data_IF_794106760993
#
_entry.id   IF_794106760993
#
_cell.length_a   1.000
_cell.length_b   1.000
_cell.length_c   1.000
_cell.angle_alpha   90.00
_cell.angle_beta   90.00
_cell.angle_gamma   90.00
#
_symmetry.space_group_name_H-M   'P 1'
#
loop_
_entity.id
_entity.type
_entity.pdbx_description
1 polymer ?
#
# COMPACT_ATOMS: atom_id res chain seq x y z
N UNK A 1 15.95 1.52 14.85
CA UNK A 1 17.58 1.33 13.78
C UNK A 1 16.36 2.06 12.25
N UNK A 2 16.67 3.10 12.06
CA UNK A 2 15.42 4.16 11.45
C UNK A 2 16.12 3.71 9.71
N UNK A 3 14.84 2.96 8.56
CA UNK A 3 15.08 3.01 7.50
C UNK A 3 15.60 4.32 6.72
N UNK A 4 17.66 4.22 6.40
CA UNK A 4 18.41 4.74 6.23
C UNK A 4 17.71 5.54 4.31
N UNK A 5 16.64 5.00 4.01
CA UNK A 5 15.68 5.00 2.42
C UNK A 5 14.73 6.35 2.81
N UNK A 6 14.45 6.89 3.64
CA UNK A 6 13.64 7.75 4.05
C UNK A 6 14.52 8.85 4.01
N UNK A 7 15.50 9.21 4.17
CA UNK A 7 16.43 10.58 4.16
C UNK A 7 17.14 10.57 2.65
N UNK A 8 16.58 10.13 1.76
CA UNK A 8 16.43 10.33 0.28
C UNK A 8 15.25 11.22 0.31
N UNK A 9 15.39 12.51 -0.28
CA UNK A 9 13.65 13.44 -0.33
C UNK A 9 13.02 12.68 -1.20
N UNK A 10 13.67 12.06 -2.46
CA UNK A 10 12.43 11.60 -3.85
C UNK A 10 12.00 10.17 -3.43
N UNK A 11 13.03 9.66 -2.30
CA UNK A 11 12.00 8.46 -1.63
C UNK A 11 10.49 8.86 -0.36
N UNK A 12 10.93 10.15 0.41
CA UNK A 12 10.14 10.62 1.23
C UNK A 12 9.07 10.89 0.76
N UNK A 13 9.26 11.72 -0.66
CA UNK A 13 7.59 12.22 -1.35
C UNK A 13 6.98 11.28 -1.86
N UNK A 14 7.09 9.89 -1.89
CA UNK A 14 6.24 8.94 -2.15
C UNK A 14 5.32 8.45 -1.44
N UNK A 15 5.51 9.17 -0.11
CA UNK A 15 4.44 8.18 0.83
C UNK A 15 3.92 9.27 1.55
N UNK A 16 2.74 8.76 1.92
CA UNK A 16 1.63 9.98 2.44
C UNK A 16 2.47 9.98 4.04
N UNK A 17 2.26 11.37 4.56
CA UNK A 17 2.88 11.22 6.40
C UNK A 17 1.63 11.23 7.16
N UNK A 18 0.08 11.51 6.77
CA UNK A 18 -0.52 10.92 8.39
C UNK A 18 -0.56 9.69 8.39
N UNK A 19 -1.56 9.49 9.59
CA UNK A 19 -1.66 8.10 10.48
C UNK A 19 -2.91 7.11 9.41
N UNK A 20 -2.60 5.92 8.11
CA UNK A 20 -3.06 5.33 7.68
C UNK A 20 -4.68 4.65 8.68
N UNK A 21 -4.56 4.39 10.46
CA UNK A 21 -5.20 4.24 11.36
C UNK A 21 -6.13 4.93 11.54
N UNK A 22 -5.71 6.36 11.58
CA UNK A 22 -6.88 7.28 11.58
C UNK A 22 -7.44 7.13 10.04
N UNK A 23 -7.15 7.24 9.14
CA UNK A 23 -7.91 7.19 7.67
C UNK A 23 -8.65 6.37 7.44
N UNK A 24 -8.23 4.97 7.71
CA UNK A 24 -9.11 3.22 7.57
C UNK A 24 -9.99 2.64 8.47
N UNK A 25 -11.07 2.78 8.26
CA UNK A 25 -11.60 1.55 9.56
C UNK A 25 -12.23 0.24 8.79
N UNK A 26 -12.71 -0.34 9.71
CA UNK A 26 -13.68 -1.85 9.34
C UNK A 26 -12.47 -2.63 8.57
N UNK A 27 -11.31 -2.40 8.90
CA UNK A 27 -10.16 -3.30 8.19
C UNK A 27 -10.80 -5.19 8.20
N UNK A 28 -10.96 -5.17 7.06
CA UNK A 28 -11.38 -6.93 7.04
C UNK A 28 -10.18 -7.59 5.96
N UNK A 29 -9.31 -8.56 6.17
CA UNK A 29 -8.35 -9.16 5.53
C UNK A 29 -9.59 -9.55 4.33
N UNK A 30 -8.79 -9.78 2.83
CA UNK A 30 -9.63 -10.29 1.40
C UNK A 30 -8.70 -11.07 0.56
N UNK A 31 -7.60 -11.51 0.96
CA UNK A 31 -6.57 -11.97 0.88
C UNK A 31 -4.74 -11.94 1.20
N UNK A 32 -3.99 -13.20 1.16
CA UNK A 32 -2.63 -12.94 1.79
C UNK A 32 -1.67 -13.24 0.02
N UNK A 33 -0.53 -12.93 0.31
CA UNK A 33 0.36 -13.25 -0.72
C UNK A 33 2.07 -13.20 -0.34
N UNK A 34 2.68 -12.86 -0.94
CA UNK A 34 4.61 -13.41 -0.76
C UNK A 34 4.86 -12.16 -0.24
N UNK A 35 4.51 -10.86 0.10
CA UNK A 35 4.54 -9.47 0.36
C UNK A 35 3.44 -8.70 1.38
N UNK A 36 2.98 -9.18 1.57
CA UNK A 36 1.84 -8.76 2.84
C UNK A 36 0.56 -10.24 2.53
N UNK A 37 -0.42 -8.81 3.78
CA UNK A 37 -2.03 -9.43 3.27
C UNK A 37 -3.02 -8.06 2.96
N UNK A 38 -4.00 -8.45 2.19
CA UNK A 38 -4.68 -7.22 1.54
C UNK A 38 -5.79 -7.07 1.99
N UNK A 39 -6.21 -6.35 2.57
CA UNK A 39 -7.63 -5.71 3.32
C UNK A 39 -8.50 -5.15 2.60
N UNK A 40 -9.70 -5.37 2.44
CA UNK A 40 -10.67 -4.12 2.68
C UNK A 40 -11.24 -3.73 3.52
N UNK A 41 -11.40 -2.29 3.41
CA UNK A 41 -11.05 -1.26 4.40
C UNK A 41 -12.36 0.12 3.85
N UNK A 42 -13.10 0.65 5.10
CA UNK A 42 -13.61 1.91 4.81
C UNK A 42 -12.36 3.24 4.85
N UNK A 43 -12.37 3.79 3.86
CA UNK A 43 -12.02 5.28 3.69
C UNK A 43 -12.86 6.13 4.75
N UNK A 44 -12.30 6.72 5.59
CA UNK A 44 -13.63 7.21 6.65
C UNK A 44 -13.55 8.61 5.97
N UNK A 45 -12.66 9.54 5.77
CA UNK A 45 -12.79 10.40 4.80
C UNK A 45 -14.16 10.73 3.84
N UNK A 46 -13.92 9.72 2.90
CA UNK A 46 -14.77 9.76 1.82
C UNK A 46 -16.03 9.03 1.46
N UNK A 47 -16.05 7.69 2.90
CA UNK A 47 -17.23 6.63 3.16
C UNK A 47 -16.87 5.61 2.17
N UNK A 48 -15.80 5.64 1.04
CA UNK A 48 -15.35 4.73 0.38
C UNK A 48 -15.02 3.44 0.12
N UNK A 49 -15.50 2.15 -0.38
CA UNK A 49 -14.94 0.65 -0.03
C UNK A 49 -13.38 1.10 -0.83
N UNK A 50 -12.81 0.36 0.03
CA UNK A 50 -11.12 0.68 -0.38
C UNK A 50 -10.39 -0.33 -0.32
N UNK A 51 -9.24 -1.00 -1.14
CA UNK A 51 -8.29 -1.91 -0.70
C UNK A 51 -6.77 -1.28 -0.30
N UNK A 52 -6.80 -2.24 0.77
CA UNK A 52 -5.35 -1.83 1.52
C UNK A 52 -4.28 -2.73 1.55
N UNK A 53 -2.89 -2.68 0.87
CA UNK A 53 -2.34 -4.07 0.94
C UNK A 53 -1.07 -3.64 2.06
N UNK A 54 -1.07 -4.28 2.92
CA UNK A 54 0.09 -3.92 4.42
C UNK A 54 1.21 -4.98 3.86
N UNK A 55 2.35 -4.58 3.85
CA UNK A 55 3.78 -4.78 3.79
C UNK A 55 4.37 -4.84 4.67
N UNK A 56 5.23 -5.95 5.50
CA UNK A 56 6.05 -5.31 6.09
C UNK A 56 7.51 -5.56 6.10
N UNK A 57 8.56 -4.11 6.44
CA UNK A 57 9.80 -4.45 6.09
C UNK A 57 10.36 -4.67 7.22
N UNK A 58 9.86 -5.21 8.27
CA UNK A 58 11.20 -5.67 9.58
C UNK A 58 11.57 -6.98 8.95
N UNK A 59 12.53 -7.22 10.25
CA UNK A 59 13.90 -8.54 10.18
C UNK A 59 14.82 -8.55 9.27
N UNK A 60 15.72 -9.86 9.21
CA UNK A 60 16.93 -9.91 8.54
C UNK A 60 16.84 -8.90 6.72
N UNK A 61 15.61 -9.94 6.26
CA UNK A 61 16.10 -8.57 4.93
C UNK A 61 15.06 -7.42 4.91
N UNK A 62 15.11 -6.52 5.81
CA UNK A 62 14.40 -5.46 5.57
C UNK A 62 14.68 -3.98 4.52
N UNK A 63 16.05 -4.43 4.30
CA UNK A 63 16.42 -3.04 3.16
C UNK A 63 15.52 -3.90 1.61
N UNK A 64 15.77 -4.94 1.67
CA UNK A 64 15.32 -5.93 0.29
C UNK A 64 14.37 -5.41 0.24
N UNK A 65 13.19 -5.64 1.20
CA UNK A 65 11.51 -5.82 1.22
C UNK A 65 11.46 -4.35 0.99
N UNK A 66 12.59 -2.97 1.66
CA UNK A 66 12.17 -2.00 1.49
C UNK A 66 12.00 -1.42 0.29
N UNK A 67 13.33 -1.78 -0.67
CA UNK A 67 13.42 -1.64 -2.24
C UNK A 67 12.43 -2.06 -3.24
N UNK A 68 11.77 -3.60 -2.69
CA UNK A 68 11.10 -4.13 -3.50
C UNK A 68 9.58 -3.20 -3.33
N UNK A 69 9.36 -2.76 -2.24
CA UNK A 69 8.06 -1.83 -1.70
C UNK A 69 8.02 -0.28 -2.65
N UNK A 70 9.27 0.59 -2.34
CA UNK A 70 9.88 1.16 -3.06
C UNK A 70 9.66 1.11 -4.58
N UNK A 71 10.03 0.16 -5.16
CA UNK A 71 9.47 -0.38 -6.78
C UNK A 71 8.42 -0.56 -6.87
N UNK A 72 7.38 -1.28 -6.04
CA UNK A 72 6.45 -1.34 -6.20
C UNK A 72 5.17 -0.14 -6.47
N UNK A 73 5.90 0.70 -5.35
CA UNK A 73 5.44 2.19 -5.32
C UNK A 73 5.65 3.11 -6.47
N UNK A 74 6.97 3.09 -7.07
CA UNK A 74 7.33 3.61 -8.16
C UNK A 74 6.16 3.19 -9.65
N UNK A 75 5.96 1.82 -9.67
CA UNK A 75 5.33 1.28 -10.54
C UNK A 75 4.18 1.80 -10.74
N UNK A 76 3.36 1.32 -9.59
CA UNK A 76 2.32 2.07 -9.55
C UNK A 76 1.24 3.48 -9.61
N UNK A 77 2.38 4.07 -9.39
CA UNK A 77 2.56 5.68 -9.24
C UNK A 77 2.34 5.86 -11.21
N UNK A 78 3.20 5.12 -11.64
CA UNK A 78 2.85 5.68 -13.45
C UNK A 78 1.95 5.04 -14.47
N UNK A 79 1.26 4.15 -13.57
CA UNK A 79 0.11 2.74 -14.18
C UNK A 79 -1.38 3.87 -13.88
N UNK A 80 -1.15 4.38 -14.84
CA UNK A 80 -2.98 5.13 -15.01
C UNK A 80 -3.61 4.86 -16.10
N UNK A 81 -4.47 3.97 -15.96
CA UNK A 81 -5.76 3.29 -16.82
C UNK A 81 -7.18 2.85 -16.50
N UNK A 82 -8.15 2.66 -17.21
CA UNK A 82 -9.64 2.91 -16.70
C UNK A 82 -9.23 1.59 -16.67
N UNK A 83 -8.50 0.54 -16.88
CA UNK A 83 -9.09 -0.79 -16.09
C UNK A 83 -7.85 -0.71 -15.10
N UNK A 84 -7.10 -0.60 -14.72
CA UNK A 84 -5.95 -0.85 -13.92
C UNK A 84 -6.62 -0.21 -12.29
N UNK A 85 -6.05 -0.77 -11.43
CA UNK A 85 -6.09 -0.84 -10.10
C UNK A 85 -6.22 1.03 -9.87
N UNK A 86 -6.76 1.36 -9.14
CA UNK A 86 -6.70 3.29 -9.04
C UNK A 86 -5.98 3.27 -7.72
N UNK A 87 -4.23 3.35 -7.86
CA UNK A 87 -3.42 3.36 -7.00
C UNK A 87 -3.82 5.18 -5.90
N UNK A 88 -3.89 5.09 -5.31
CA UNK A 88 -4.53 6.72 -4.47
C UNK A 88 -3.03 6.80 -3.53
N UNK A 89 -2.35 6.40 -3.05
CA UNK A 89 -0.96 6.83 -2.24
C UNK A 89 -1.06 5.56 -1.36
N UNK A 90 0.38 5.73 -0.89
CA UNK A 90 1.42 4.78 0.44
C UNK A 90 1.58 5.48 1.70
N UNK A 91 0.62 4.51 2.61
CA UNK A 91 1.29 5.31 3.84
C UNK A 91 2.52 4.11 4.45
N UNK A 92 2.97 4.81 5.37
CA UNK A 92 4.41 4.41 6.08
C UNK A 92 3.79 4.44 7.74
N UNK A 93 3.41 3.03 8.43
CA UNK A 93 3.24 3.22 10.03
C UNK A 93 3.50 2.20 10.14
N UNK A 94 4.68 2.29 11.27
CA UNK A 94 5.81 0.78 12.62
C UNK A 94 6.07 -0.12 11.29
N UNK A 95 7.19 0.40 10.65
CA UNK A 95 7.77 -0.44 9.62
C UNK A 95 6.74 -1.57 8.56
N UNK A 96 5.87 -1.01 8.03
CA UNK A 96 4.65 -1.54 7.21
C UNK A 96 4.53 -0.02 6.21
N UNK A 97 4.04 -0.46 5.17
CA UNK A 97 3.84 0.52 4.13
C UNK A 97 1.89 -0.14 3.59
N UNK A 98 1.11 0.81 3.67
CA UNK A 98 0.19 0.64 3.15
C UNK A 98 -0.36 0.67 2.20
N UNK A 99 -0.47 0.50 0.65
CA UNK A 99 -0.89 0.55 -0.34
C UNK A 99 -1.82 1.08 -0.32
N UNK A 100 -2.97 1.78 -0.72
CA UNK A 100 -4.02 2.37 -0.45
C UNK A 100 -4.99 2.72 -2.33
N UNK A 101 -5.88 1.47 -2.12
CA UNK A 101 -6.30 1.16 -3.49
C UNK A 101 -7.43 1.27 -3.69
N UNK A 102 -8.22 2.24 -5.04
CA UNK A 102 -9.44 1.84 -5.23
C UNK A 102 -9.91 0.57 -5.70
N UNK A 103 -11.47 0.57 -5.27
CA UNK A 103 -11.87 -0.75 -5.18
C UNK A 103 -12.93 -0.65 -7.23
N UNK A 104 -12.82 -1.05 -8.09
CA UNK A 104 -13.26 -1.17 -9.49
C UNK A 104 -13.80 -2.75 -9.05
N UNK A 105 -15.20 -2.20 -9.37
CA UNK A 105 -16.63 -3.01 -9.10
C UNK A 105 -16.49 -4.36 -9.74
N UNK A 106 -15.73 -4.01 -11.03
CA UNK A 106 -15.10 -5.71 -12.22
C UNK A 106 -14.12 -6.24 -12.04
N UNK A 107 -13.15 -6.21 -10.76
CA UNK A 107 -11.84 -6.64 -10.91
C UNK A 107 -11.53 -7.14 -9.77
N UNK A 108 -12.35 -7.32 -8.57
CA UNK A 108 -11.90 -8.47 -7.00
C UNK A 108 -11.23 -9.18 -7.68
N UNK A 109 -11.16 -10.29 -8.69
CA UNK A 109 -10.07 -11.04 -8.98
C UNK A 109 -8.43 -10.31 -8.94
N UNK A 110 -8.29 -10.07 -9.46
CA UNK A 110 -6.92 -8.99 -9.67
C UNK A 110 -6.36 -8.92 -8.49
N UNK A 111 -6.99 -8.17 -7.11
CA UNK A 111 -6.82 -8.06 -5.91
C UNK A 111 -5.32 -9.08 -5.36
N UNK A 112 -6.10 -10.55 -5.83
CA UNK A 112 -5.51 -11.95 -5.03
C UNK A 112 -3.84 -12.10 -5.99
N UNK A 113 -3.99 -11.77 -7.10
CA UNK A 113 -3.30 -12.64 -8.26
C UNK A 113 -1.85 -11.56 -9.00
N UNK A 114 -1.74 -9.93 -8.21
CA UNK A 114 -1.30 -9.07 -9.12
C UNK A 114 -0.42 -8.22 -7.73
N UNK A 115 1.25 -8.65 -7.44
CA UNK A 115 2.08 -8.57 -6.79
C UNK A 115 2.09 -9.35 -5.80
#
# INVERSE_FOLDING_TARGET
>A
MGILGLRDPEISELFLKEDPEKIFGDLQEIGHGSFGAVFSARDLRSQELVAIKKMSYRGRASNEKWQDIVREVKVLQRIRHRNAVGFRGCYLRDNTAWNFLGICLGFFGIFLEIF
#
